data_IF_408609193984
#
_entry.id   IF_408609193984
#
_cell.length_a   1.000
_cell.length_b   1.000
_cell.length_c   1.000
_cell.angle_alpha   90.00
_cell.angle_beta   90.00
_cell.angle_gamma   90.00
#
_symmetry.space_group_name_H-M   'P 1'
#
loop_
_entity.id
_entity.type
_entity.pdbx_description
1 polymer ?
#
# COMPACT_ATOMS: atom_id res chain seq x y z
N UNK A 1 0.51 25.65 -18.40
CA UNK A 1 0.92 24.98 -18.45
C UNK A 1 1.89 24.48 -17.77
N UNK A 2 2.75 25.53 -16.98
CA UNK A 2 3.82 25.50 -15.86
C UNK A 2 3.54 24.80 -14.61
N UNK A 3 2.25 25.09 -14.49
CA UNK A 3 1.44 24.45 -12.98
C UNK A 3 1.03 23.32 -12.77
N UNK A 4 0.87 22.79 -14.26
CA UNK A 4 0.37 21.11 -14.05
C UNK A 4 1.83 20.21 -14.01
N UNK A 5 2.99 20.59 -14.53
CA UNK A 5 4.30 20.12 -14.48
C UNK A 5 4.84 20.26 -13.02
N UNK A 6 4.94 21.14 -12.60
CA UNK A 6 5.53 21.53 -10.89
C UNK A 6 4.24 20.49 -9.96
N UNK A 7 3.07 20.07 -10.11
CA UNK A 7 2.12 19.62 -9.08
C UNK A 7 2.76 18.32 -9.81
N UNK A 8 2.69 17.62 -10.80
CA UNK A 8 3.01 16.46 -11.08
C UNK A 8 4.13 16.01 -10.31
N UNK A 9 5.81 16.42 -10.37
CA UNK A 9 6.84 16.74 -9.94
C UNK A 9 6.50 16.87 -8.28
N UNK A 10 5.91 17.60 -7.75
CA UNK A 10 6.16 17.57 -6.30
C UNK A 10 5.37 16.39 -6.12
N UNK A 11 4.03 15.72 -6.54
CA UNK A 11 3.49 14.65 -6.12
C UNK A 11 4.52 13.45 -6.03
N UNK A 12 5.46 13.23 -7.85
CA UNK A 12 6.30 12.50 -7.73
C UNK A 12 7.23 12.32 -6.55
N UNK A 13 7.40 13.30 -6.40
CA UNK A 13 8.95 14.03 -5.22
C UNK A 13 8.28 13.34 -3.70
N UNK A 14 6.71 13.43 -3.40
CA UNK A 14 5.94 13.04 -2.31
C UNK A 14 5.92 11.31 -2.09
N UNK A 15 5.82 10.82 -3.04
CA UNK A 15 5.68 9.30 -3.33
C UNK A 15 7.07 8.64 -3.23
N UNK A 16 8.02 9.28 -3.55
CA UNK A 16 9.78 8.89 -3.89
C UNK A 16 10.00 9.22 -2.22
N UNK A 17 9.43 10.26 -1.17
CA UNK A 17 9.92 10.58 -0.16
C UNK A 17 8.99 9.16 0.82
N UNK A 18 8.32 8.60 0.15
CA UNK A 18 7.42 8.10 1.07
C UNK A 18 8.03 6.44 0.75
N UNK A 19 7.91 5.90 -0.32
CA UNK A 19 8.83 5.01 -0.60
C UNK A 19 10.56 4.65 -0.15
N UNK A 20 11.41 5.76 -0.01
CA UNK A 20 12.67 5.52 0.80
C UNK A 20 12.44 5.47 2.55
N UNK A 21 11.22 5.96 3.11
CA UNK A 21 11.22 6.43 4.10
C UNK A 21 10.49 5.65 4.77
N UNK A 22 9.72 4.39 4.27
CA UNK A 22 8.89 3.19 4.54
C UNK A 22 9.19 2.63 5.71
N UNK A 23 10.60 2.07 5.81
CA UNK A 23 11.10 1.39 6.52
C UNK A 23 11.09 2.45 8.19
N UNK A 24 11.70 3.88 7.92
CA UNK A 24 11.50 4.84 9.44
C UNK A 24 9.66 4.81 9.39
N UNK A 25 9.00 4.89 8.94
CA UNK A 25 7.53 4.35 9.45
C UNK A 25 7.15 3.54 9.97
N UNK A 26 7.56 2.37 9.48
CA UNK A 26 7.56 1.21 9.97
C UNK A 26 8.09 1.06 12.06
N UNK A 27 9.07 1.51 11.94
CA UNK A 27 9.85 1.57 13.13
C UNK A 27 8.89 2.63 14.26
N UNK A 28 7.82 3.18 13.92
CA UNK A 28 7.23 4.10 15.04
C UNK A 28 5.84 3.50 15.19
N UNK A 29 5.43 2.19 15.59
CA UNK A 29 4.70 1.44 15.77
C UNK A 29 4.44 1.36 17.55
N UNK A 30 5.77 1.94 18.11
CA UNK A 30 5.86 1.59 19.13
C UNK A 30 6.70 2.76 19.99
N UNK A 31 6.07 4.13 20.41
CA UNK A 31 6.57 4.66 21.51
C UNK A 31 6.32 6.42 20.79
N UNK A 32 5.11 6.96 21.20
CA UNK A 32 4.40 8.56 20.91
C UNK A 32 5.87 8.99 21.66
N UNK A 33 6.69 10.07 20.64
CA UNK A 33 7.57 10.62 20.93
C UNK A 33 6.62 12.29 20.04
N UNK A 34 5.92 13.37 21.56
CA UNK A 34 5.03 14.14 21.22
C UNK A 34 5.50 15.05 20.13
N UNK A 35 7.17 15.72 20.33
CA UNK A 35 8.01 16.36 19.31
C UNK A 35 8.13 16.35 17.96
N UNK A 36 7.58 16.03 17.05
CA UNK A 36 7.77 15.65 15.59
C UNK A 36 6.30 14.93 15.27
N UNK A 37 5.22 15.70 15.29
CA UNK A 37 3.82 15.24 15.33
C UNK A 37 3.45 16.17 13.83
N UNK A 38 4.48 16.94 13.03
CA UNK A 38 4.08 17.45 11.92
C UNK A 38 4.27 16.81 10.04
N UNK A 39 4.65 15.30 10.35
CA UNK A 39 4.81 14.94 9.36
C UNK A 39 3.82 13.00 9.01
N UNK A 40 2.80 13.17 9.92
CA UNK A 40 2.23 12.10 9.64
C UNK A 40 0.83 12.28 9.11
N UNK A 41 0.95 11.53 7.77
CA UNK A 41 -0.23 11.40 6.99
C UNK A 41 -1.11 10.42 7.67
N UNK A 42 -2.19 10.77 7.88
CA UNK A 42 -2.50 9.60 8.97
C UNK A 42 -3.64 9.49 7.84
N UNK A 43 -4.09 8.62 7.00
CA UNK A 43 -4.95 7.84 6.35
C UNK A 43 -5.70 7.18 6.95
N UNK A 44 -6.85 8.09 7.73
CA UNK A 44 -7.89 7.31 8.47
C UNK A 44 -8.77 6.02 8.16
N UNK A 45 -8.40 6.11 6.98
CA UNK A 45 -9.06 4.58 6.06
C UNK A 45 -7.75 3.64 6.01
N UNK A 46 -6.68 3.74 6.80
CA UNK A 46 -5.66 2.45 6.30
C UNK A 46 -6.13 0.92 7.51
N UNK A 47 -6.38 0.10 6.62
CA UNK A 47 -6.56 -1.31 7.60
C UNK A 47 -5.47 -1.53 7.57
N UNK A 48 -5.13 -2.70 8.37
CA UNK A 48 -4.11 -3.59 9.25
C UNK A 48 -3.90 -4.60 7.87
N UNK A 49 -2.75 -4.73 6.76
CA UNK A 49 -2.52 -5.82 5.85
C UNK A 49 -1.71 -7.10 6.80
N UNK A 50 -1.26 -6.81 7.74
CA UNK A 50 0.01 -7.63 8.60
C UNK A 50 -0.73 -8.79 9.30
N UNK A 51 -1.85 -9.24 9.45
CA UNK A 51 -2.45 -10.25 9.65
C UNK A 51 -3.21 -11.39 8.72
N UNK A 52 -3.20 -10.71 7.10
CA UNK A 52 -3.50 -11.80 5.95
C UNK A 52 -2.24 -12.30 5.27
N UNK A 53 -2.71 -13.33 4.61
CA UNK A 53 -1.82 -13.96 3.91
C UNK A 53 -1.27 -13.44 2.72
N UNK A 54 -0.45 -13.80 1.99
CA UNK A 54 0.12 -13.02 1.38
C UNK A 54 0.69 -11.52 1.70
N UNK A 55 0.45 -11.01 2.69
CA UNK A 55 1.27 -10.00 3.46
C UNK A 55 2.45 -9.88 2.89
N UNK A 56 3.16 -8.82 2.16
CA UNK A 56 4.31 -8.36 2.01
C UNK A 56 4.92 -7.08 2.69
N UNK A 57 5.69 -6.73 3.52
CA UNK A 57 5.96 -5.86 4.20
C UNK A 57 6.77 -4.67 3.42
N UNK A 58 7.39 -5.14 2.38
CA UNK A 58 8.21 -4.22 1.57
C UNK A 58 7.44 -3.64 0.86
N UNK A 59 5.89 -4.04 0.51
CA UNK A 59 5.01 -3.62 -0.65
C UNK A 59 4.01 -2.77 0.48
N UNK A 60 3.64 -2.84 1.93
CA UNK A 60 3.21 -2.07 3.44
C UNK A 60 3.48 -0.79 3.07
N UNK A 61 3.39 0.12 2.18
CA UNK A 61 3.97 1.48 2.01
C UNK A 61 2.85 2.67 2.93
N UNK A 62 2.05 1.90 3.91
CA UNK A 62 1.06 2.66 4.83
C UNK A 62 -0.16 3.64 4.37
N UNK A 63 -0.03 3.63 3.34
CA UNK A 63 -0.98 4.42 2.49
C UNK A 63 -2.53 4.01 1.70
N UNK A 64 -2.53 2.87 1.95
CA UNK A 64 -3.64 2.30 1.64
C UNK A 64 -5.20 2.68 2.10
N UNK A 65 -6.16 2.67 1.55
CA UNK A 65 -7.43 3.15 1.83
C UNK A 65 -8.30 1.86 2.00
N UNK A 66 -8.04 0.71 2.31
CA UNK A 66 -9.00 -0.29 3.26
C UNK A 66 -8.11 -1.50 2.44
N UNK A 67 -8.99 -2.63 2.61
CA UNK A 67 -8.48 -3.97 2.42
C UNK A 67 -9.73 -4.74 1.21
N UNK A 68 -9.62 -3.93 -0.26
CA UNK A 68 -10.37 -4.39 -1.15
C UNK A 68 -10.88 -6.07 -1.10
N UNK A 69 -9.37 -6.90 -1.53
CA UNK A 69 -9.42 -7.94 -1.17
C UNK A 69 -10.10 -8.89 -0.51
N UNK A 70 -10.27 -8.47 1.00
CA UNK A 70 -11.73 -9.10 1.68
C UNK A 70 -12.61 -8.94 1.18
N UNK A 71 -13.53 -8.31 0.45
CA UNK A 71 -14.90 -8.11 -0.32
C UNK A 71 -14.61 -9.01 -1.43
N UNK A 72 -13.93 -9.08 -2.22
CA UNK A 72 -13.62 -9.41 -3.82
C UNK A 72 -14.05 -10.80 -3.83
N UNK A 73 -13.93 -11.32 -2.65
CA UNK A 73 -14.39 -13.18 -2.93
C UNK A 73 -13.64 -13.95 -3.78
N UNK A 74 -12.56 -13.33 -3.70
CA UNK A 74 -11.45 -13.95 -4.71
C UNK A 74 -11.43 -15.52 -4.35
N UNK A 75 -11.18 -16.37 -5.73
CA UNK A 75 -11.45 -17.82 -5.14
C UNK A 75 -10.12 -18.36 -5.95
N UNK A 76 -9.54 -19.97 -5.59
CA UNK A 76 -8.45 -20.44 -6.31
C UNK A 76 -9.09 -20.42 -8.09
N UNK A 77 -7.56 -20.53 -8.30
CA UNK A 77 -8.09 -20.48 -9.79
C UNK A 77 -8.28 -18.99 -11.13
N UNK A 78 -8.27 -17.73 -9.58
CA UNK A 78 -9.65 -16.96 -10.63
C UNK A 78 -7.92 -15.50 -10.98
N UNK A 79 -8.57 -14.70 -12.22
CA UNK A 79 -7.75 -14.17 -12.69
C UNK A 79 -7.98 -12.84 -11.68
N UNK A 80 -7.08 -12.06 -11.43
CA UNK A 80 -7.41 -11.03 -10.62
C UNK A 80 -6.82 -9.42 -10.99
N UNK A 81 -7.56 -8.35 -11.85
CA UNK A 81 -6.37 -7.56 -11.78
C UNK A 81 -6.86 -5.85 -10.82
N UNK A 82 -5.63 -5.53 -10.50
CA UNK A 82 -5.45 -4.38 -9.57
C UNK A 82 -5.13 -3.26 -10.36
N UNK A 83 -6.28 -2.28 -10.78
CA UNK A 83 -5.72 -0.66 -11.28
C UNK A 83 -5.42 -0.27 -10.38
N UNK A 84 -4.01 0.48 -10.77
CA UNK A 84 -3.37 1.43 -9.97
C UNK A 84 -2.29 1.03 -8.12
N UNK A 85 -2.00 -0.76 -8.85
CA UNK A 85 -1.40 -1.65 -7.87
C UNK A 85 -0.44 -0.96 -7.00
N UNK A 86 -0.17 -0.13 -7.18
CA UNK A 86 0.69 0.91 -6.31
C UNK A 86 2.63 -0.23 -6.27
N UNK A 87 3.12 -0.16 -5.25
CA UNK A 87 3.80 -1.20 -4.47
C UNK A 87 3.56 -2.85 -4.84
N UNK A 88 2.28 -3.02 -4.86
CA UNK A 88 1.64 -4.27 -5.15
C UNK A 88 0.73 -5.12 -3.72
N UNK A 89 0.87 -4.10 -2.82
CA UNK A 89 0.23 -5.03 -1.42
C UNK A 89 -0.82 -5.62 -2.01
N UNK A 90 -2.01 -5.51 -2.42
CA UNK A 90 -3.52 -5.99 -2.97
C UNK A 90 -3.02 -6.85 -3.56
N UNK A 91 -1.84 -7.07 -5.05
CA UNK A 91 -1.49 -7.95 -5.13
C UNK A 91 -0.66 -9.23 -4.87
N UNK A 92 -0.21 -8.73 -3.95
CA UNK A 92 0.52 -10.45 -3.11
C UNK A 92 -0.74 -10.51 -2.38
N UNK A 93 -1.40 -10.41 -1.93
CA UNK A 93 -2.45 -10.59 -1.06
C UNK A 93 -3.59 -11.14 -1.80
N UNK A 94 -3.94 -11.07 -3.13
CA UNK A 94 -4.89 -11.41 -4.02
C UNK A 94 -4.12 -12.43 -4.41
N UNK A 95 -2.70 -12.89 -4.80
CA UNK A 95 -1.61 -14.06 -5.09
C UNK A 95 -2.40 -15.16 -4.43
N UNK A 96 -2.02 -14.75 -2.97
CA UNK A 96 -2.54 -15.96 -2.01
C UNK A 96 -3.99 -16.26 -1.95
N UNK A 97 -4.92 -15.42 -2.29
CA UNK A 97 -6.06 -15.62 -2.33
C UNK A 97 -6.48 -16.58 -4.01
N UNK A 98 -5.99 -16.41 -4.57
CA UNK A 98 -5.71 -17.15 -6.40
C UNK A 98 -5.11 -18.53 -6.40
N UNK A 99 -4.23 -18.62 -5.46
CA UNK A 99 -3.16 -19.76 -5.45
C UNK A 99 -2.59 -20.03 -6.76
N UNK A 100 -2.27 -21.06 -6.57
CA UNK A 100 -0.63 -21.70 -7.98
C UNK A 100 -1.60 -21.13 -9.67
N UNK A 101 -3.06 -21.68 -9.37
CA UNK A 101 -3.98 -22.04 -10.74
C UNK A 101 -3.74 -20.58 -10.91
N UNK A 102 -4.37 -19.87 -10.17
CA UNK A 102 -4.68 -18.51 -10.51
C UNK A 102 -3.95 -17.39 -11.36
N UNK A 103 -4.33 -15.95 -11.32
CA UNK A 103 -2.79 -14.98 -12.10
C UNK A 103 -3.49 -13.93 -11.44
N UNK A 104 -2.74 -13.06 -11.18
CA UNK A 104 -2.50 -11.57 -10.68
C UNK A 104 -2.06 -10.30 -11.18
N UNK A 105 -2.85 -9.65 -12.08
CA UNK A 105 -2.00 -8.59 -13.12
C UNK A 105 -2.15 -6.99 -12.07
N UNK A 106 -1.19 -6.48 -11.63
CA UNK A 106 -1.07 -5.48 -11.17
C UNK A 106 -0.44 -4.02 -11.80
#
# INVERSE_FOLDING_TARGET
MKENRDLKELVKQRYSELALNAEALKSCCCGVNPANSSKRIFTIMSENYKNLEGYEPDADLGIGCGLPTRYARIKEGDTVVDLGSGAGNDCFIARAGTGESGNVIG
#
